data_IF_741119658204
#
_entry.id   IF_741119658204
#
_cell.length_a   1.000
_cell.length_b   1.000
_cell.length_c   1.000
_cell.angle_alpha   90.00
_cell.angle_beta   90.00
_cell.angle_gamma   90.00
#
_symmetry.space_group_name_H-M   'P 1'
#
loop_
_entity.id
_entity.type
_entity.pdbx_description
1 polymer ?
#
# COMPACT_ATOMS: atom_id res chain seq x y z
N UNK A 1 13.89 3.98 -64.00
CA UNK A 1 14.74 5.24 -64.58
C UNK A 1 14.59 6.69 -63.62
N UNK A 2 15.69 6.72 -63.36
CA UNK A 2 17.07 7.22 -63.49
C UNK A 2 17.62 7.65 -62.18
N UNK A 3 18.90 7.12 -61.47
CA UNK A 3 19.34 7.59 -60.57
C UNK A 3 20.52 8.74 -61.03
N UNK A 4 21.36 9.19 -59.62
CA UNK A 4 22.36 9.96 -59.82
C UNK A 4 22.85 10.83 -58.40
N UNK A 5 23.93 10.33 -57.91
CA UNK A 5 24.46 10.94 -56.94
C UNK A 5 25.06 12.12 -57.49
N UNK A 6 25.82 12.89 -56.22
CA UNK A 6 27.14 13.17 -55.77
C UNK A 6 27.10 13.32 -54.37
N UNK A 7 28.25 13.25 -53.54
CA UNK A 7 29.35 13.53 -53.57
C UNK A 7 30.41 13.74 -51.97
N UNK A 8 30.83 13.33 -51.39
CA UNK A 8 31.83 13.49 -50.01
C UNK A 8 33.11 14.80 -50.06
N UNK A 9 33.65 14.87 -48.87
CA UNK A 9 34.64 15.57 -49.15
C UNK A 9 34.39 17.02 -47.96
N UNK A 10 35.51 16.97 -47.08
CA UNK A 10 36.91 16.56 -46.85
C UNK A 10 37.23 17.93 -45.50
N UNK A 11 37.92 17.46 -44.64
CA UNK A 11 39.43 18.23 -43.85
C UNK A 11 38.53 18.81 -42.15
N UNK A 12 39.41 19.11 -41.11
CA UNK A 12 40.43 18.90 -40.68
C UNK A 12 41.20 18.79 -39.63
N UNK A 13 41.65 18.26 -38.78
CA UNK A 13 42.07 18.41 -37.13
C UNK A 13 42.75 19.94 -37.16
N UNK A 14 43.00 20.05 -35.72
CA UNK A 14 44.18 20.54 -35.39
C UNK A 14 44.34 20.46 -33.72
N UNK A 15 45.20 19.99 -33.46
CA UNK A 15 45.60 19.47 -31.99
C UNK A 15 46.65 20.47 -31.15
N UNK A 16 46.93 20.81 -30.03
CA UNK A 16 48.14 20.79 -29.21
C UNK A 16 47.80 20.50 -27.57
N UNK A 17 48.56 19.59 -26.80
CA UNK A 17 49.42 19.40 -26.04
C UNK A 17 49.89 20.95 -25.80
N UNK A 18 50.60 20.79 -24.29
CA UNK A 18 50.73 19.73 -23.42
C UNK A 18 51.58 20.75 -22.21
N UNK A 19 51.78 19.91 -21.30
CA UNK A 19 52.97 19.99 -20.11
C UNK A 19 52.91 20.65 -18.94
N UNK A 20 53.17 19.96 -17.67
CA UNK A 20 53.61 18.90 -17.06
C UNK A 20 54.90 19.03 -15.67
N UNK A 21 55.03 18.59 -14.71
CA UNK A 21 55.76 18.47 -14.03
C UNK A 21 55.54 18.90 -12.38
N UNK A 22 55.91 18.24 -11.29
CA UNK A 22 56.63 17.29 -10.88
C UNK A 22 56.15 17.26 -9.00
N UNK A 23 56.53 16.28 -8.29
CA UNK A 23 56.33 15.88 -7.19
C UNK A 23 57.75 16.62 -5.91
N UNK A 24 57.93 15.80 -4.97
CA UNK A 24 57.76 14.59 -4.35
C UNK A 24 57.13 15.15 -2.27
N UNK A 25 56.88 14.11 -1.90
CA UNK A 25 57.04 13.14 -0.59
C UNK A 25 56.56 14.45 0.90
N UNK A 26 56.08 13.72 1.74
CA UNK A 26 56.85 12.85 2.42
C UNK A 26 55.87 12.03 3.40
N UNK A 27 56.23 10.71 4.25
CA UNK A 27 55.85 9.90 5.55
C UNK A 27 56.42 10.50 6.74
N UNK A 28 55.44 9.74 7.31
CA UNK A 28 56.40 8.55 8.83
C UNK A 28 55.05 8.00 9.04
N UNK A 29 55.91 6.81 9.42
CA UNK A 29 55.21 5.40 10.06
C UNK A 29 55.97 5.68 11.29
N UNK A 30 55.11 4.77 12.70
CA UNK A 30 56.10 4.10 14.04
C UNK A 30 54.69 4.75 14.55
N UNK A 31 53.99 4.09 15.84
CA UNK A 31 54.35 2.71 15.69
C UNK A 31 53.83 2.05 17.19
N UNK A 32 53.74 0.40 17.21
CA UNK A 32 53.30 -0.56 18.23
C UNK A 32 52.31 0.07 19.50
N UNK A 33 51.23 -0.65 19.81
CA UNK A 33 50.54 -0.43 20.82
C UNK A 33 49.70 -1.54 21.14
N UNK A 34 49.84 -2.70 21.95
CA UNK A 34 48.65 -4.20 21.85
C UNK A 34 47.88 -3.37 23.12
N UNK A 35 46.47 -4.18 22.97
CA UNK A 35 45.23 -3.97 23.60
C UNK A 35 44.58 -3.41 24.53
N UNK A 36 43.65 -4.00 24.80
CA UNK A 36 42.61 -4.69 25.46
C UNK A 36 41.03 -4.76 24.85
N UNK A 37 40.50 -5.95 24.94
CA UNK A 37 39.24 -6.22 25.46
C UNK A 37 38.01 -4.98 24.45
N UNK A 38 37.12 -6.05 23.46
CA UNK A 38 35.94 -5.80 23.14
C UNK A 38 35.10 -6.64 24.39
N UNK A 39 34.80 -5.38 24.59
CA UNK A 39 33.34 -6.03 25.97
C UNK A 39 32.06 -6.15 25.12
N UNK A 40 31.27 -7.36 25.03
CA UNK A 40 30.30 -7.27 24.65
C UNK A 40 29.48 -6.89 25.77
N UNK A 41 28.74 -5.84 25.10
CA UNK A 41 27.47 -5.17 25.96
C UNK A 41 26.24 -6.22 25.63
N UNK A 42 26.04 -7.21 26.22
CA UNK A 42 25.19 -7.68 26.20
C UNK A 42 23.60 -6.92 26.62
N UNK A 43 22.78 -6.22 25.73
CA UNK A 43 21.20 -5.99 26.00
C UNK A 43 20.58 -7.10 26.40
N UNK A 44 20.48 -6.72 27.86
CA UNK A 44 19.22 -7.92 28.38
C UNK A 44 18.02 -7.24 28.11
N UNK A 45 17.47 -8.33 27.36
CA UNK A 45 15.98 -7.80 26.76
C UNK A 45 15.11 -8.33 28.05
N UNK A 46 14.77 -7.66 29.16
CA UNK A 46 13.91 -8.67 30.36
C UNK A 46 12.75 -8.34 29.80
N UNK A 47 12.03 -8.92 29.21
CA UNK A 47 10.78 -9.63 28.88
C UNK A 47 10.02 -9.16 30.26
N UNK A 48 9.26 -8.17 30.94
CA UNK A 48 8.60 -7.97 31.55
C UNK A 48 6.95 -8.09 31.07
N UNK A 49 6.63 -9.33 30.75
CA UNK A 49 4.97 -9.38 30.39
C UNK A 49 4.13 -9.12 31.54
N UNK A 50 3.50 -7.83 31.31
CA UNK A 50 2.77 -7.27 31.89
C UNK A 50 1.74 -6.53 31.31
N UNK A 51 0.86 -6.91 30.35
CA UNK A 51 -0.01 -5.67 29.55
C UNK A 51 -1.54 -6.77 29.48
N UNK A 52 -2.17 -5.99 30.34
CA UNK A 52 -3.78 -6.70 30.59
C UNK A 52 -4.41 -6.63 29.01
N UNK A 53 -4.23 -7.84 28.40
CA UNK A 53 -5.30 -7.85 27.25
C UNK A 53 -6.34 -7.31 27.24
N UNK A 54 -7.13 -6.26 26.98
CA UNK A 54 -9.09 -6.08 26.32
C UNK A 54 -9.40 -7.16 25.80
N UNK A 55 -10.13 -7.56 26.21
CA UNK A 55 -11.03 -9.01 26.42
C UNK A 55 -12.04 -8.99 24.44
N UNK A 56 -10.48 -9.37 23.90
CA UNK A 56 -10.85 -10.29 22.76
C UNK A 56 -11.06 -11.53 22.87
N UNK A 57 -11.50 -12.27 23.90
CA UNK A 57 -12.21 -13.25 23.78
C UNK A 57 -13.55 -13.59 22.83
N UNK A 58 -14.25 -12.62 22.58
CA UNK A 58 -15.45 -12.78 21.91
C UNK A 58 -15.31 -13.04 20.30
N UNK A 59 -14.17 -13.11 19.46
CA UNK A 59 -13.55 -13.83 18.52
C UNK A 59 -14.02 -15.37 18.94
N UNK A 60 -14.87 -16.04 18.35
CA UNK A 60 -14.63 -17.27 17.78
C UNK A 60 -14.18 -17.03 16.77
N UNK A 61 -12.85 -17.20 16.69
CA UNK A 61 -12.37 -17.94 15.33
C UNK A 61 -13.45 -19.43 14.54
N UNK A 62 -14.17 -19.11 13.55
CA UNK A 62 -14.35 -19.92 12.82
C UNK A 62 -13.28 -21.29 12.54
N UNK A 63 -13.45 -22.32 13.01
CA UNK A 63 -12.45 -23.49 12.97
C UNK A 63 -10.92 -22.88 12.17
N UNK A 64 -10.30 -22.04 11.62
CA UNK A 64 -9.66 -21.65 10.67
C UNK A 64 -9.15 -22.82 9.98
N UNK A 65 -8.67 -23.48 11.19
CA UNK A 65 -7.79 -25.07 11.07
C UNK A 65 -8.14 -26.00 9.73
N UNK A 66 -9.51 -25.72 9.32
CA UNK A 66 -9.70 -26.52 8.43
C UNK A 66 -10.29 -26.13 7.12
N UNK A 67 -9.55 -24.48 6.95
CA UNK A 67 -9.92 -24.26 5.52
C UNK A 67 -8.40 -24.67 5.24
N UNK A 68 -8.68 -25.86 4.06
CA UNK A 68 -7.25 -26.02 3.36
C UNK A 68 -6.06 -25.27 3.10
N UNK A 69 -5.76 -25.75 4.26
CA UNK A 69 -3.80 -25.71 3.82
C UNK A 69 -3.19 -26.40 3.42
N UNK A 70 -3.98 -26.94 1.95
CA UNK A 70 -2.81 -27.13 0.84
C UNK A 70 -1.87 -26.19 0.56
N UNK A 71 -0.24 -27.04 0.43
CA UNK A 71 0.76 -26.57 -0.33
C UNK A 71 0.09 -25.73 -1.80
N UNK A 72 -0.64 -25.90 -2.63
CA UNK A 72 -0.76 -25.51 -3.66
C UNK A 72 -1.63 -24.38 -4.00
N UNK A 73 -2.13 -23.47 -2.38
CA UNK A 73 -2.77 -22.34 -2.36
C UNK A 73 -1.95 -21.43 -1.18
N UNK A 74 -1.39 -20.48 -1.47
CA UNK A 74 -0.77 -20.17 -0.05
C UNK A 74 -1.41 -18.84 0.50
N UNK A 75 -2.22 -18.73 1.03
CA UNK A 75 -3.14 -17.51 1.79
C UNK A 75 -2.44 -16.54 1.65
N UNK A 76 -3.49 -15.40 1.04
CA UNK A 76 -3.46 -14.32 -0.09
C UNK A 76 -3.56 -12.78 1.27
N UNK A 77 -4.14 -13.14 2.31
CA UNK A 77 -4.54 -12.31 3.08
C UNK A 77 -4.38 -12.86 4.55
N UNK A 78 -3.75 -11.45 5.38
CA UNK A 78 -3.59 -11.01 7.04
C UNK A 78 -4.53 -10.62 7.50
N UNK A 79 -5.12 -10.79 8.65
CA UNK A 79 -6.29 -10.57 8.71
C UNK A 79 -5.82 -9.29 10.61
N UNK A 80 -5.79 -7.95 10.58
CA UNK A 80 -5.03 -7.61 12.03
C UNK A 80 -6.10 -7.10 13.04
N UNK A 81 -6.28 -7.17 14.22
CA UNK A 81 -7.22 -6.26 15.14
C UNK A 81 -6.15 -5.39 15.57
N UNK A 82 -6.32 -3.98 15.62
CA UNK A 82 -5.40 -3.20 16.43
C UNK A 82 -5.42 -2.50 17.36
N UNK A 83 -4.96 -3.08 18.37
CA UNK A 83 -4.86 -2.07 19.95
C UNK A 83 -4.28 -0.72 19.92
N UNK A 84 -4.15 -0.55 21.45
CA UNK A 84 -3.36 0.84 21.91
C UNK A 84 -3.96 2.05 21.61
N UNK A 85 -3.30 2.97 20.74
CA UNK A 85 -3.81 4.42 20.47
C UNK A 85 -3.90 4.27 18.84
N UNK A 86 -4.47 3.43 18.08
CA UNK A 86 -4.44 3.60 16.68
C UNK A 86 -4.76 5.12 15.88
N UNK A 87 -4.04 5.38 15.05
CA UNK A 87 -4.56 6.84 14.18
C UNK A 87 -6.10 6.62 13.75
N UNK A 88 -7.27 8.04 13.82
CA UNK A 88 -8.16 7.76 12.84
C UNK A 88 -7.92 7.48 11.06
N UNK A 89 -9.06 6.80 11.01
CA UNK A 89 -8.82 6.13 9.42
C UNK A 89 -8.32 7.54 8.29
N UNK A 90 -8.58 8.82 9.20
CA UNK A 90 -7.81 9.46 7.96
C UNK A 90 -6.73 9.68 8.22
N UNK A 91 -6.11 9.01 8.71
CA UNK A 91 -4.43 9.17 8.68
C UNK A 91 -4.09 7.76 8.73
N UNK A 92 -4.94 7.02 7.93
CA UNK A 92 -4.39 5.36 8.07
C UNK A 92 -3.46 5.00 6.99
N UNK A 93 -2.97 6.17 5.83
CA UNK A 93 -1.89 6.10 4.99
C UNK A 93 -0.74 5.84 6.45
N UNK A 94 -0.37 6.73 7.07
CA UNK A 94 0.82 6.93 7.98
C UNK A 94 1.34 5.17 8.96
N UNK A 95 -0.26 4.93 9.46
CA UNK A 95 0.02 3.21 9.90
C UNK A 95 0.18 2.46 8.89
N UNK A 96 -0.20 2.17 7.77
CA UNK A 96 0.13 2.06 6.71
C UNK A 96 1.25 1.42 6.45
N UNK A 97 2.27 2.52 6.49
CA UNK A 97 3.46 2.78 5.91
C UNK A 97 4.37 2.26 7.06
N UNK A 98 3.79 2.32 8.33
CA UNK A 98 4.70 1.74 9.79
C UNK A 98 4.74 -0.14 9.72
N UNK A 99 3.27 -0.10 9.35
CA UNK A 99 3.06 -1.71 9.05
C UNK A 99 4.18 -2.30 8.26
N UNK A 100 3.93 -1.51 7.12
CA UNK A 100 4.96 -1.89 5.64
C UNK A 100 6.00 -1.66 6.12
N UNK A 101 6.79 -1.07 6.75
CA UNK A 101 8.06 -0.66 7.42
C UNK A 101 8.37 -1.95 8.31
N UNK A 102 7.82 -2.38 8.75
CA UNK A 102 7.91 -3.45 10.13
C UNK A 102 7.67 -4.59 9.37
N UNK A 103 7.41 -5.00 8.51
CA UNK A 103 6.77 -6.36 7.52
C UNK A 103 8.42 -6.47 6.50
N UNK A 104 8.42 -5.18 6.07
CA UNK A 104 10.11 -5.58 5.39
C UNK A 104 10.93 -6.27 5.94
N UNK A 105 10.98 -5.65 7.71
CA UNK A 105 11.93 -5.62 7.99
C UNK A 105 11.83 -6.87 8.84
N UNK A 106 10.58 -7.75 9.01
CA UNK A 106 10.63 -8.84 9.97
C UNK A 106 10.51 -10.05 8.84
N UNK A 107 10.84 -10.06 7.25
CA UNK A 107 10.64 -10.69 6.26
C UNK A 107 11.84 -10.46 5.90
N UNK A 108 12.86 -10.23 6.33
CA UNK A 108 14.59 -9.58 5.54
C UNK A 108 14.35 -9.22 3.90
N UNK A 109 13.13 -8.28 3.97
CA UNK A 109 13.02 -8.04 2.89
C UNK A 109 12.55 -8.39 1.82
N UNK A 110 11.68 -9.20 2.19
CA UNK A 110 10.52 -10.16 1.46
C UNK A 110 10.02 -9.16 -0.27
N UNK A 111 10.49 -9.16 -1.59
CA UNK A 111 9.26 -9.10 -2.49
C UNK A 111 8.02 -9.10 -2.30
N UNK A 112 7.20 -9.78 -1.64
CA UNK A 112 5.84 -9.62 -1.67
C UNK A 112 5.51 -8.34 -0.61
N UNK A 113 6.76 -7.77 0.06
CA UNK A 113 5.88 -6.57 1.19
C UNK A 113 6.98 -5.51 0.49
N UNK A 114 8.28 -5.51 -0.13
CA UNK A 114 8.97 -4.57 -0.63
C UNK A 114 8.15 -3.96 -1.93
N UNK A 115 7.40 -5.13 -2.54
CA UNK A 115 7.14 -4.92 -4.13
C UNK A 115 8.40 -4.29 -5.03
N UNK A 116 9.84 -4.97 -4.54
CA UNK A 116 10.48 -4.78 -5.48
C UNK A 116 11.25 -6.24 -6.21
N UNK A 117 11.76 -6.11 -6.74
CA UNK A 117 13.14 -7.58 -7.30
C UNK A 117 13.85 -7.38 -6.32
N UNK A 118 14.68 -8.53 -6.82
CA UNK A 118 16.29 -8.49 -6.23
C UNK A 118 17.17 -7.41 -6.16
N UNK A 119 16.68 -6.62 -7.63
CA UNK A 119 17.95 -5.54 -7.95
C UNK A 119 17.21 -3.92 -7.68
N UNK A 120 16.16 -4.47 -7.02
CA UNK A 120 15.65 -3.40 -6.09
C UNK A 120 14.96 -2.26 -7.05
N UNK A 121 14.83 -3.46 -8.12
CA UNK A 121 13.38 -2.59 -8.71
C UNK A 121 12.18 -2.61 -8.88
N UNK A 122 10.85 -1.61 -9.03
CA UNK A 122 9.72 -1.87 -8.45
C UNK A 122 8.81 -2.86 -9.21
N UNK A 123 8.17 -3.58 -9.21
CA UNK A 123 7.62 -5.01 -9.46
C UNK A 123 6.40 -4.65 -10.57
N UNK A 124 6.42 -5.40 -11.71
CA UNK A 124 5.21 -4.88 -12.97
C UNK A 124 4.13 -6.08 -12.17
N UNK A 125 3.14 -5.15 -12.46
CA UNK A 125 1.68 -5.63 -11.84
C UNK A 125 1.52 -5.63 -10.10
N UNK A 126 0.53 -5.46 -9.72
CA UNK A 126 -0.05 -4.86 -8.34
C UNK A 126 -0.08 -5.95 -7.46
N UNK A 127 0.94 -7.10 -7.95
CA UNK A 127 1.34 -8.31 -6.79
C UNK A 127 1.58 -8.51 -5.70
N UNK A 128 2.03 -7.03 -5.26
CA UNK A 128 2.71 -6.80 -3.56
C UNK A 128 1.66 -6.83 -2.85
N UNK A 129 2.22 -6.55 -1.84
CA UNK A 129 0.98 -6.64 -0.69
C UNK A 129 0.21 -5.21 -0.90
N UNK A 130 -0.75 -5.18 -0.58
CA UNK A 130 -1.62 -3.69 -0.04
C UNK A 130 -1.93 -4.07 1.40
N UNK A 131 -1.66 -2.71 2.53
CA UNK A 131 -1.87 -2.64 3.70
C UNK A 131 -2.92 -2.09 3.81
N UNK A 132 -4.42 -2.16 4.59
CA UNK A 132 -5.81 -1.53 4.40
C UNK A 132 -6.13 -1.03 5.67
N UNK A 133 -6.03 -0.44 6.09
CA UNK A 133 -6.46 -0.26 7.91
C UNK A 133 -8.41 0.21 7.19
N UNK A 134 -8.95 -0.24 8.15
CA UNK A 134 -10.45 -0.43 8.40
C UNK A 134 -10.99 0.14 9.83
N UNK A 135 -11.99 1.49 9.88
CA UNK A 135 -12.44 1.83 11.04
C UNK A 135 -13.96 0.72 10.71
N UNK A 136 -14.05 0.28 12.13
CA UNK A 136 -15.41 -0.80 12.03
C UNK A 136 -15.85 0.07 13.26
N UNK A 137 -17.05 0.63 13.40
CA UNK A 137 -17.88 0.62 14.85
C UNK A 137 -18.60 -0.54 15.00
N UNK A 138 -17.40 -1.29 15.66
CA UNK A 138 -18.28 -2.34 16.32
C UNK A 138 -17.56 -2.92 17.57
N UNK A 139 -17.75 -3.77 18.51
CA UNK A 139 -16.81 -4.74 19.81
C UNK A 139 -17.14 -3.34 20.43
N UNK A 140 -17.62 -2.31 20.79
CA UNK A 140 -17.41 -1.26 22.06
C UNK A 140 -16.01 -0.07 21.14
N UNK A 141 -15.72 0.10 19.67
CA UNK A 141 -14.26 0.88 18.96
C UNK A 141 -14.88 0.78 18.12
N UNK A 142 -13.93 2.15 17.22
CA UNK A 142 -14.35 3.04 15.89
C UNK A 142 -15.05 4.02 16.37
N UNK A 143 -15.16 4.12 17.52
CA UNK A 143 -16.58 5.43 17.93
C UNK A 143 -16.22 6.66 17.29
N UNK A 144 -14.98 6.81 17.38
CA UNK A 144 -14.34 8.29 16.37
C UNK A 144 -13.68 8.10 15.51
N UNK A 145 -14.10 6.60 14.62
CA UNK A 145 -13.21 6.95 13.72
C UNK A 145 -11.94 6.95 13.37
N UNK A 146 -11.15 5.62 14.77
CA UNK A 146 -10.49 4.86 14.75
C UNK A 146 -9.93 3.61 14.36
N UNK A 147 -8.95 3.32 13.55
CA UNK A 147 -8.86 2.05 13.16
C UNK A 147 -8.65 1.06 13.82
N UNK A 148 -9.46 0.30 13.38
CA UNK A 148 -9.92 -0.91 14.80
C UNK A 148 -9.23 -2.43 13.88
N UNK A 149 -8.67 -2.37 12.48
CA UNK A 149 -8.70 -3.64 11.83
C UNK A 149 -7.19 -3.17 10.70
N UNK A 150 -6.62 -4.17 10.79
CA UNK A 150 -5.53 -3.57 9.52
C UNK A 150 -5.82 -5.00 8.78
N UNK A 151 -5.96 -4.97 6.95
CA UNK A 151 -6.28 -5.98 6.19
C UNK A 151 -4.88 -6.22 5.64
N UNK A 152 -3.64 -7.12 5.27
CA UNK A 152 -2.35 -6.99 4.82
C UNK A 152 -3.14 -8.22 3.58
N UNK A 153 -3.13 -7.86 2.40
CA UNK A 153 -3.54 -8.58 1.00
C UNK A 153 -2.33 -7.99 -0.02
N UNK A 154 -1.82 -9.94 -0.13
CA UNK A 154 -0.85 -9.97 -1.36
C UNK A 154 -1.65 -10.56 -2.45
N UNK A 155 -2.18 -10.39 -3.82
CA UNK A 155 -2.25 -10.95 -4.44
C UNK A 155 -1.52 -12.57 -4.73
N UNK A 156 -0.49 -12.17 -5.03
CA UNK A 156 0.92 -13.38 -4.73
C UNK A 156 0.44 -14.43 -3.57
N UNK A 157 0.02 -14.49 -3.04
CA UNK A 157 0.34 -14.98 -1.67
C UNK A 157 1.24 -15.05 -0.51
N UNK A 158 1.36 -15.52 0.16
CA UNK A 158 2.41 -15.53 1.40
C UNK A 158 3.08 -16.80 1.80
N UNK A 159 4.21 -17.15 1.55
CA UNK A 159 5.36 -18.30 1.87
C UNK A 159 5.51 -18.22 2.98
N UNK A 160 6.51 -19.34 3.08
CA UNK A 160 6.81 -19.27 5.10
C UNK A 160 7.38 -18.16 5.55
N UNK A 161 7.87 -17.06 4.85
CA UNK A 161 8.94 -16.32 5.28
C UNK A 161 7.59 -15.27 5.30
N UNK A 162 6.69 -14.77 4.77
CA UNK A 162 5.76 -13.86 5.03
C UNK A 162 4.65 -14.16 6.09
N UNK A 163 4.70 -15.43 6.28
CA UNK A 163 3.79 -16.07 7.52
C UNK A 163 4.30 -15.71 8.36
N UNK A 164 5.42 -15.92 9.10
CA UNK A 164 6.47 -15.92 9.71
C UNK A 164 6.51 -14.32 10.27
N UNK A 165 6.91 -13.04 9.02
CA UNK A 165 6.56 -12.16 9.73
C UNK A 165 5.62 -11.55 9.75
N UNK A 166 4.29 -11.91 9.12
CA UNK A 166 2.93 -11.40 9.72
C UNK A 166 2.37 -12.32 10.95
N UNK A 167 3.09 -13.37 11.49
CA UNK A 167 2.87 -13.75 12.62
C UNK A 167 3.81 -12.79 13.80
N UNK A 168 4.80 -12.45 13.32
CA UNK A 168 6.20 -11.91 14.33
C UNK A 168 5.35 -10.27 14.61
N UNK A 169 4.86 -9.72 13.72
CA UNK A 169 3.98 -8.49 13.30
C UNK A 169 3.31 -7.94 14.83
N UNK A 170 3.52 -7.68 16.26
CA UNK A 170 2.96 -7.62 17.07
C UNK A 170 2.37 -5.77 17.38
N UNK A 171 3.49 -5.06 17.33
CA UNK A 171 3.63 -3.27 17.10
C UNK A 171 4.30 -2.92 16.68
N UNK A 172 3.60 -1.85 15.78
CA UNK A 172 4.15 -0.65 15.27
C UNK A 172 4.40 0.97 15.95
N UNK A 173 5.75 1.49 15.59
CA UNK A 173 5.42 2.98 16.38
C UNK A 173 6.36 3.79 15.19
N UNK A 174 6.34 5.00 15.64
CA UNK A 174 6.90 6.43 15.21
C UNK A 174 5.93 7.28 14.20
N UNK A 175 6.25 8.40 13.75
CA UNK A 175 5.71 8.97 12.87
C UNK A 175 4.24 9.51 13.90
N UNK A 176 3.78 9.37 15.42
CA UNK A 176 2.91 9.89 16.15
C UNK A 176 2.36 8.09 16.46
N UNK A 177 2.84 7.43 15.19
CA UNK A 177 1.78 6.16 15.54
C UNK A 177 2.18 5.40 16.86
N UNK A 178 1.36 4.76 17.47
CA UNK A 178 1.86 3.76 18.63
C UNK A 178 0.79 2.65 18.14
N UNK A 179 0.69 1.87 18.05
CA UNK A 179 -0.55 0.49 17.74
C UNK A 179 -0.25 -0.82 17.51
N UNK A 180 -0.54 -1.47 18.95
CA UNK A 180 -0.65 -2.99 18.94
C UNK A 180 -1.24 -3.70 18.02
N UNK A 181 -0.97 -4.70 17.44
CA UNK A 181 -1.39 -6.02 16.17
C UNK A 181 -1.32 -7.03 16.57
N UNK A 182 -2.57 -7.84 16.31
CA UNK A 182 -3.04 -9.32 16.44
C UNK A 182 -3.74 -9.44 15.97
N UNK A 183 -2.79 -10.51 15.02
CA UNK A 183 -3.03 -11.36 13.82
C UNK A 183 -3.96 -12.17 14.36
N UNK A 184 -5.28 -12.06 13.75
CA UNK A 184 -6.57 -12.85 13.57
C UNK A 184 -6.94 -14.07 13.22
N UNK A 185 -6.40 -13.89 11.80
CA UNK A 185 -6.42 -14.81 11.16
C UNK A 185 -5.72 -14.62 9.64
N UNK A 186 -5.23 -15.85 8.97
CA UNK A 186 -4.63 -15.72 7.41
C UNK A 186 -5.67 -16.61 6.86
N UNK A 187 -5.97 -16.49 5.07
CA UNK A 187 -6.65 -17.11 4.77
C UNK A 187 -6.90 -16.12 3.40
N UNK A 188 -8.07 -16.22 2.34
CA UNK A 188 -8.41 -15.43 1.13
C UNK A 188 -9.40 -14.69 1.48
N UNK A 189 -9.30 -13.32 0.60
CA UNK A 189 -11.09 -12.47 0.46
C UNK A 189 -12.02 -13.67 1.09
N UNK A 190 -12.90 -13.98 0.30
CA UNK A 190 -13.53 -14.98 0.30
C UNK A 190 -14.39 -15.75 1.78
N UNK A 191 -12.97 -15.83 2.54
CA UNK A 191 -12.85 -16.47 4.31
C UNK A 191 -13.60 -15.59 4.97
N UNK A 192 -13.18 -13.94 4.51
CA UNK A 192 -13.61 -12.33 5.40
C UNK A 192 -14.31 -12.08 4.87
N UNK A 193 -15.31 -12.15 3.77
CA UNK A 193 -16.30 -11.05 3.32
C UNK A 193 -17.44 -11.30 3.82
N UNK A 194 -18.01 -9.69 4.10
CA UNK A 194 -18.87 -9.57 4.25
C UNK A 194 -19.00 -8.69 5.51
N UNK A 195 -19.86 -8.47 6.44
CA UNK A 195 -20.64 -7.36 7.77
C UNK A 195 -21.13 -7.80 8.53
N UNK A 196 -20.37 -9.03 8.95
CA UNK A 196 -20.52 -9.63 10.44
C UNK A 196 -18.87 -9.35 11.25
N UNK A 197 -18.53 -8.24 11.48
CA UNK A 197 -17.39 -8.28 12.43
C UNK A 197 -16.96 -8.56 13.46
N UNK A 198 -17.86 -9.72 14.05
CA UNK A 198 -17.89 -10.22 14.96
C UNK A 198 -17.20 -11.88 14.95
N UNK A 199 -17.94 -12.18 13.58
CA UNK A 199 -17.30 -13.54 12.49
C UNK A 199 -15.91 -13.16 11.83
N UNK A 200 -15.32 -12.03 11.88
CA UNK A 200 -14.29 -12.00 11.26
C UNK A 200 -14.63 -11.56 9.62
N UNK A 201 -15.95 -10.87 9.20
CA UNK A 201 -16.17 -10.60 8.05
C UNK A 201 -16.08 -8.66 8.15
N UNK A 202 -15.30 -8.65 6.42
CA UNK A 202 -15.04 -7.25 6.25
C UNK A 202 -15.51 -7.23 4.94
N UNK A 203 -16.48 -5.75 5.01
CA UNK A 203 -16.80 -5.12 3.83
C UNK A 203 -15.78 -4.69 2.43
N UNK A 204 -14.73 -4.70 2.78
CA UNK A 204 -13.69 -4.23 2.14
C UNK A 204 -13.69 -5.81 1.16
N UNK A 205 -13.14 -7.03 2.12
CA UNK A 205 -13.38 -8.38 1.30
C UNK A 205 -14.54 -9.00 0.94
N UNK A 206 -15.74 -8.52 0.72
CA UNK A 206 -16.85 -9.06 -0.23
C UNK A 206 -16.92 -9.19 -1.04
N UNK A 207 -17.71 -9.84 -1.48
CA UNK A 207 -17.95 -10.17 -3.13
C UNK A 207 -19.52 -9.20 -3.47
N UNK A 208 -18.87 -8.23 -4.71
CA UNK A 208 -19.99 -7.47 -4.83
C UNK A 208 -20.06 -6.91 -6.34
N UNK A 209 -21.11 -6.13 -6.80
CA UNK A 209 -21.01 -5.79 -8.17
C UNK A 209 -20.98 -4.30 -7.66
N UNK A 210 -21.28 -3.35 -6.94
CA UNK A 210 -21.42 -1.85 -6.17
C UNK A 210 -20.53 -1.80 -5.51
N UNK A 211 -19.57 -1.14 -5.86
CA UNK A 211 -18.50 -0.77 -4.60
C UNK A 211 -18.38 1.10 -4.27
N UNK A 212 -18.45 1.50 -2.94
CA UNK A 212 -18.11 2.99 -3.13
C UNK A 212 -16.72 3.10 -2.09
N UNK A 213 -15.86 4.20 -2.84
CA UNK A 213 -15.17 4.68 -1.88
C UNK A 213 -14.87 4.57 -0.49
N UNK A 214 -13.99 4.20 0.46
CA UNK A 214 -13.93 4.30 1.88
C UNK A 214 -12.63 4.80 2.10
N UNK A 215 -11.79 5.14 1.18
CA UNK A 215 -10.37 6.25 1.47
C UNK A 215 -10.72 6.90 0.12
N UNK A 216 -9.50 8.15 -0.07
CA UNK A 216 -9.70 8.89 -1.19
C UNK A 216 -8.68 8.28 -2.02
N UNK A 217 -9.58 8.29 -3.51
CA UNK A 217 -8.53 7.87 -4.35
C UNK A 217 -8.04 9.00 -4.59
N UNK A 218 -6.49 9.27 -5.51
CA UNK A 218 -5.73 10.11 -5.98
C UNK A 218 -4.86 9.67 -7.15
N UNK A 219 -5.35 10.45 -8.27
CA UNK A 219 -5.12 9.98 -9.53
C UNK A 219 -3.78 10.26 -9.76
N UNK A 220 -3.00 9.35 -10.97
CA UNK A 220 -1.34 9.46 -10.94
C UNK A 220 -1.56 10.43 -11.75
N UNK A 221 -2.23 10.81 -12.58
CA UNK A 221 -1.91 11.22 -14.05
C UNK A 221 -2.99 12.95 -14.12
N UNK A 222 -2.27 13.70 -14.43
CA UNK A 222 -2.86 15.35 -14.92
C UNK A 222 -3.85 14.94 -15.78
N UNK A 223 -4.90 16.01 -15.70
CA UNK A 223 -6.41 16.03 -16.64
C UNK A 223 -5.49 16.83 -17.79
N UNK A 224 -5.45 16.10 -19.18
CA UNK A 224 -4.75 16.78 -20.28
C UNK A 224 -5.92 17.77 -20.87
N UNK A 225 -5.12 19.06 -21.33
CA UNK A 225 -5.73 19.86 -22.06
C UNK A 225 -5.29 19.91 -23.14
N UNK A 226 -6.10 21.31 -24.36
CA UNK A 226 -5.16 21.71 -25.70
C UNK A 226 -4.51 22.66 -25.29
N UNK A 227 -3.83 23.33 -26.07
CA UNK A 227 -3.10 24.77 -26.06
C UNK A 227 -3.44 26.08 -25.61
N UNK A 228 -4.74 25.89 -26.41
CA UNK A 228 -5.81 26.65 -25.96
C UNK A 228 -6.78 26.48 -24.51
N UNK A 229 -6.52 25.08 -23.77
CA UNK A 229 -6.80 25.51 -22.79
C UNK A 229 -8.28 24.02 -22.05
N UNK A 230 -8.30 24.44 -23.53
CA UNK A 230 -9.90 23.03 -23.73
C UNK A 230 -9.23 21.98 -23.46
N UNK A 231 -10.09 20.85 -22.72
CA UNK A 231 -9.81 19.68 -22.31
C UNK A 231 -9.96 18.32 -23.71
N UNK A 232 -9.04 18.12 -23.58
CA UNK A 232 -8.59 16.53 -24.38
C UNK A 232 -9.47 15.54 -24.06
N UNK A 233 -10.49 15.08 -24.80
CA UNK A 233 -11.21 13.77 -24.58
C UNK A 233 -10.85 12.71 -25.24
N UNK A 234 -11.20 11.62 -24.62
CA UNK A 234 -11.36 10.32 -25.34
C UNK A 234 -12.76 10.12 -25.87
N UNK A 235 -12.22 9.17 -26.93
CA UNK A 235 -13.59 8.53 -27.87
C UNK A 235 -15.17 8.43 -27.18
N UNK A 236 -14.50 8.12 -25.42
CA UNK A 236 -16.09 7.98 -24.50
C UNK A 236 -16.73 9.36 -24.20
N UNK A 237 -15.72 10.56 -24.27
CA UNK A 237 -16.32 12.17 -24.21
C UNK A 237 -15.73 12.58 -22.57
N UNK A 238 -14.66 10.96 -22.00
CA UNK A 238 -14.30 11.69 -21.10
C UNK A 238 -12.59 12.18 -20.88
N UNK A 239 -12.60 13.31 -20.34
CA UNK A 239 -11.49 14.14 -20.23
C UNK A 239 -10.44 13.37 -20.03
N UNK A 240 -8.78 13.27 -20.28
CA UNK A 240 -8.29 12.25 -20.72
C UNK A 240 -7.04 12.58 -19.21
N UNK A 241 -7.25 11.65 -18.46
CA UNK A 241 -6.41 12.34 -17.24
C UNK A 241 -7.10 12.61 -16.12
N UNK A 242 -8.33 12.94 -16.15
CA UNK A 242 -9.65 13.17 -15.07
C UNK A 242 -9.54 12.08 -14.10
N UNK A 243 -9.94 12.17 -13.46
CA UNK A 243 -10.06 11.53 -12.03
C UNK A 243 -11.04 10.05 -12.35
N UNK A 244 -11.91 10.53 -12.82
CA UNK A 244 -12.84 8.99 -13.42
C UNK A 244 -12.11 8.65 -14.63
N UNK A 245 -11.47 9.12 -15.65
CA UNK A 245 -10.70 8.33 -16.80
C UNK A 245 -9.59 7.74 -15.66
N UNK A 246 -8.88 8.24 -15.12
CA UNK A 246 -7.52 7.45 -14.26
C UNK A 246 -8.26 6.50 -13.28
N UNK A 247 -9.17 6.28 -12.70
CA UNK A 247 -9.78 5.14 -12.75
C UNK A 247 -10.08 4.35 -12.98
N UNK A 248 -11.03 4.36 -14.17
CA UNK A 248 -11.39 3.30 -15.36
C UNK A 248 -9.76 3.09 -15.72
N UNK A 249 -8.75 3.36 -16.19
CA UNK A 249 -7.57 3.10 -16.28
C UNK A 249 -7.13 2.13 -15.27
N UNK A 250 -6.74 2.57 -13.73
CA UNK A 250 -6.54 1.86 -13.24
C UNK A 250 -7.14 0.79 -12.59
N UNK A 251 -8.16 0.56 -12.70
CA UNK A 251 -9.23 -0.65 -12.58
C UNK A 251 -8.80 -1.25 -13.26
N UNK A 252 -8.79 -1.18 -14.81
CA UNK A 252 -8.38 -1.95 -16.25
C UNK A 252 -6.82 -2.52 -15.75
N UNK A 253 -5.97 -1.58 -15.57
CA UNK A 253 -4.25 -2.21 -15.25
C UNK A 253 -4.34 -3.16 -14.29
N UNK A 254 -5.42 -3.57 -13.22
CA UNK A 254 -5.55 -4.16 -12.04
C UNK A 254 -6.33 -5.40 -12.63
N UNK A 255 -6.86 -5.28 -13.51
CA UNK A 255 -7.44 -6.85 -13.95
C UNK A 255 -9.02 -6.73 -13.47
N UNK A 256 -9.77 -5.62 -13.35
CA UNK A 256 -11.09 -5.57 -13.07
C UNK A 256 -11.82 -5.27 -14.05
N UNK A 257 -12.68 -5.85 -14.37
CA UNK A 257 -13.86 -5.23 -15.61
C UNK A 257 -14.15 -4.01 -15.26
N UNK A 258 -14.94 -3.64 -16.87
CA UNK A 258 -14.93 -2.00 -17.13
C UNK A 258 -16.01 -1.88 -16.43
N UNK A 259 -16.02 -0.48 -15.46
CA UNK A 259 -17.28 -0.30 -14.81
C UNK A 259 -18.46 -0.09 -15.66
N UNK A 260 -19.95 -0.48 -15.16
CA UNK A 260 -21.48 -0.16 -16.02
C UNK A 260 -21.64 1.27 -15.53
N UNK A 261 -21.09 1.69 -14.11
CA UNK A 261 -21.61 3.32 -14.17
C UNK A 261 -20.42 3.46 -13.04
N UNK A 262 -20.31 4.87 -13.11
CA UNK A 262 -19.05 5.88 -11.92
C UNK A 262 -19.90 6.90 -11.91
N UNK A 263 -20.11 7.19 -10.58
CA UNK A 263 -20.63 8.04 -9.99
C UNK A 263 -19.92 9.04 -8.93
N UNK A 264 -18.98 10.03 -8.89
CA UNK A 264 -18.76 11.00 -8.00
C UNK A 264 -19.42 11.12 -6.35
N UNK A 265 -18.47 10.72 -5.98
CA UNK A 265 -19.05 10.85 -4.07
C UNK A 265 -18.46 11.75 -3.84
N UNK A 266 -18.98 13.06 -2.81
CA UNK A 266 -18.00 13.72 -2.09
C UNK A 266 -17.18 13.59 -0.88
N UNK A 267 -17.92 12.55 -0.07
CA UNK A 267 -17.50 11.88 1.41
C UNK A 267 -17.96 10.13 1.24
N UNK A 268 -17.14 9.64 2.89
CA UNK A 268 -17.35 9.07 2.95
C UNK A 268 -17.99 8.92 4.84
N UNK A 269 -18.54 7.16 4.90
CA UNK A 269 -19.17 7.74 6.44
C UNK A 269 -17.99 7.00 7.28
N UNK A 270 -17.97 7.71 8.27
CA UNK A 270 -16.96 7.07 9.43
C UNK A 270 -17.45 7.10 10.80
N UNK A 271 -17.69 6.29 11.33
CA UNK A 271 -18.51 6.32 13.07
C UNK A 271 -19.87 7.23 13.07
N UNK A 272 -20.68 7.07 11.97
CA UNK A 272 -21.85 7.81 11.60
C UNK A 272 -21.75 9.35 11.08
N UNK A 273 -20.68 9.40 10.84
CA UNK A 273 -19.81 11.14 10.07
C UNK A 273 -19.50 10.96 8.84
N UNK A 274 -20.33 12.19 8.45
CA UNK A 274 -19.50 12.17 6.73
C UNK A 274 -18.59 13.17 6.61
N UNK A 275 -17.04 12.47 6.28
CA UNK A 275 -16.24 12.74 6.32
C UNK A 275 -15.35 13.04 4.77
N UNK A 276 -15.50 14.28 4.49
CA UNK A 276 -14.98 14.48 3.07
C UNK A 276 -13.59 13.92 2.42
N UNK A 277 -13.44 13.68 1.49
CA UNK A 277 -11.48 13.41 1.02
C UNK A 277 -10.26 14.66 1.15
N UNK A 278 -10.74 16.12 1.62
CA UNK A 278 -9.61 16.73 2.28
C UNK A 278 -9.44 15.94 3.62
N UNK A 279 -10.45 15.67 4.59
CA UNK A 279 -10.40 15.67 5.63
C UNK A 279 -8.94 14.60 5.93
N UNK A 280 -8.26 13.56 5.01
CA UNK A 280 -7.87 12.30 5.07
C UNK A 280 -6.03 12.91 4.95
N UNK A 281 -5.14 12.31 5.64
CA UNK A 281 -3.71 12.92 5.15
C UNK A 281 -3.56 11.97 4.02
N UNK A 282 -3.17 12.28 3.03
CA UNK A 282 -3.03 11.61 1.48
C UNK A 282 -1.24 11.66 1.01
N UNK A 283 -0.83 12.17 1.78
CA UNK A 283 0.36 12.35 1.77
C UNK A 283 1.44 11.17 2.17
N UNK A 284 1.85 10.17 1.51
CA UNK A 284 2.91 9.06 2.08
C UNK A 284 3.78 9.63 2.77
N UNK A 285 4.37 9.51 3.81
CA UNK A 285 5.84 10.28 4.98
C UNK A 285 7.33 10.02 3.99
N UNK A 286 7.28 8.67 3.46
CA UNK A 286 8.44 8.40 3.12
C UNK A 286 7.68 7.81 1.32
N UNK A 287 8.65 7.73 1.07
CA UNK A 287 9.00 7.08 -0.62
C UNK A 287 8.25 7.66 -1.95
N UNK A 288 9.05 8.25 -3.15
CA UNK A 288 8.81 9.10 -4.58
C UNK A 288 6.99 8.77 -5.49
N UNK A 289 6.37 8.32 -4.84
CA UNK A 289 5.06 7.53 -5.71
C UNK A 289 4.94 8.96 -6.45
N UNK A 290 4.29 8.87 -7.72
CA UNK A 290 3.71 9.63 -8.84
C UNK A 290 2.52 9.85 -8.39
N UNK A 291 1.90 11.05 -8.07
CA UNK A 291 0.48 11.44 -7.80
C UNK A 291 0.18 12.74 -9.24
N UNK A 292 -0.82 13.23 -9.59
CA UNK A 292 -1.49 14.18 -10.23
C UNK A 292 -1.65 15.66 -9.39
N UNK A 293 -1.37 15.30 -8.18
CA UNK A 293 -1.69 16.70 -7.04
C UNK A 293 -1.99 15.98 -5.79
N UNK A 294 -2.63 16.61 -4.47
CA UNK A 294 -3.18 16.31 -3.62
C UNK A 294 -4.36 16.23 -3.65
N UNK A 295 -5.23 16.57 -4.52
CA UNK A 295 -6.62 16.50 -3.99
C UNK A 295 -7.14 15.21 -4.38
N UNK A 296 -8.02 15.09 -3.20
CA UNK A 296 -8.49 13.35 -3.08
C UNK A 296 -9.96 13.15 -3.86
N UNK A 297 -10.84 12.19 -3.82
CA UNK A 297 -11.50 12.03 -5.00
C UNK A 297 -12.42 10.37 -4.04
N UNK A 298 -13.86 10.46 -4.81
CA UNK A 298 -14.12 9.49 -4.21
C UNK A 298 -15.30 8.82 -5.25
N UNK A 299 -15.43 7.59 -5.69
CA UNK A 299 -16.25 7.12 -6.12
C UNK A 299 -17.65 6.02 -5.68
N UNK A 300 -18.46 5.52 -6.60
CA UNK A 300 -19.45 4.63 -6.30
C UNK A 300 -19.52 4.28 -7.80
N UNK A 301 -19.13 2.96 -8.10
CA UNK A 301 -19.42 1.88 -8.87
C UNK A 301 -19.47 1.11 -8.92
N UNK A 302 -20.30 0.58 -10.24
CA UNK A 302 -21.36 -0.74 -10.22
C UNK A 302 -20.50 -1.54 -11.56
N UNK A 303 -19.57 -2.74 -11.00
CA UNK A 303 -19.12 -3.96 -12.24
C UNK A 303 -20.39 -4.94 -13.06
N UNK A 304 -20.34 -4.94 -14.03
CA UNK A 304 -20.83 -5.74 -15.06
C UNK A 304 -21.61 -7.32 -14.23
N UNK A 305 -20.47 -7.53 -13.29
CA UNK A 305 -20.57 -8.74 -12.66
C UNK A 305 -20.02 -8.45 -11.13
N UNK A 306 -20.49 -9.55 -10.27
CA UNK A 306 -19.88 -9.61 -8.51
C UNK A 306 -18.29 -9.48 -9.32
N UNK A 307 -17.99 -8.84 -8.09
CA UNK A 307 -16.25 -8.95 -7.79
C UNK A 307 -15.99 -8.85 -6.46
N UNK A 308 -14.62 -9.73 -6.34
CA UNK A 308 -14.33 -10.44 -4.93
C UNK A 308 -13.29 -9.02 -4.79
N UNK A 309 -13.32 -8.35 -3.90
CA UNK A 309 -12.29 -7.34 -2.94
C UNK A 309 -11.28 -7.88 -2.54
N UNK A 310 -10.09 -7.31 -2.42
CA UNK A 310 -10.67 -6.11 -1.90
C UNK A 310 -9.89 -5.00 -3.20
N UNK A 311 -11.37 -4.10 -3.80
CA UNK A 311 -10.95 -3.10 -4.96
C UNK A 311 -10.20 -1.72 -4.35
N UNK A 312 -9.29 -2.01 -4.74
CA UNK A 312 -8.20 -0.42 -4.50
C UNK A 312 -7.16 -0.04 -5.42
N UNK A 313 -7.22 0.92 -5.47
CA UNK A 313 -6.61 1.81 -6.68
C UNK A 313 -6.18 3.26 -6.83
N UNK A 314 -5.25 3.52 -7.56
CA UNK A 314 -4.78 5.11 -7.62
C UNK A 314 -3.46 5.12 -6.70
N UNK A 315 -3.01 6.29 -6.73
CA UNK A 315 -1.80 6.48 -5.68
C UNK A 315 -1.93 6.33 -4.01
N UNK A 316 -0.93 5.62 -3.56
CA UNK A 316 -1.21 4.99 -1.96
C UNK A 316 -1.93 3.93 -2.20
N UNK A 317 -2.43 3.15 -2.62
CA UNK A 317 -3.42 2.41 -2.96
C UNK A 317 -2.54 0.83 -1.93
N UNK A 318 -1.62 0.57 -2.70
CA UNK A 318 -0.73 -0.14 -1.56
C UNK A 318 -0.70 -0.02 -0.06
N UNK A 319 -1.04 1.32 0.57
CA UNK A 319 -1.22 1.78 1.35
C UNK A 319 -2.26 2.70 2.30
N UNK A 320 -3.47 1.46 1.69
CA UNK A 320 -4.68 2.37 2.53
C UNK A 320 -5.79 3.45 1.76
N UNK A 321 -4.78 3.88 0.87
CA UNK A 321 -5.59 4.74 0.07
C UNK A 321 -6.21 4.47 -1.36
N UNK A 322 -7.69 4.90 -1.72
CA UNK A 322 -8.13 4.45 -3.27
C UNK A 322 -9.29 2.87 -2.75
N UNK A 323 -9.38 2.75 -1.67
CA UNK A 323 -10.19 1.62 -1.36
C UNK A 323 -11.15 1.90 -1.50
N UNK A 324 -12.09 0.69 -1.67
CA UNK A 324 -13.68 0.48 -1.64
C UNK A 324 -14.10 -0.16 -1.35
N UNK A 325 -15.33 -0.29 -0.63
CA UNK A 325 -16.17 -0.82 0.48
C UNK A 325 -17.72 -0.97 -0.19
N UNK A 326 -17.76 -2.51 0.00
CA UNK A 326 -19.85 -2.93 -0.22
C UNK A 326 -20.23 -1.92 1.09
N UNK A 327 -21.51 -1.43 0.51
CA UNK A 327 -22.08 -0.29 1.18
C UNK A 327 -23.30 -1.64 2.15
N UNK A 328 -23.30 -1.52 3.13
CA UNK A 328 -24.51 -1.99 4.24
C UNK A 328 -26.05 -1.92 3.83
N UNK A 329 -26.96 -2.38 2.92
CA UNK A 329 -27.95 -1.67 2.43
C UNK A 329 -29.31 -1.90 3.76
N UNK A 330 -28.97 -3.10 4.75
CA UNK A 330 -29.55 -3.13 5.92
C UNK A 330 -29.64 -2.05 6.80
N UNK A 331 -28.99 -0.95 6.58
CA UNK A 331 -29.19 0.05 7.50
C UNK A 331 -29.48 1.73 7.37
#
# INVERSE_FOLDING_TARGET
MSAVRPGEGAFSRKSREGQGRGGPSTSPSFGGGSGPSQEAMTFDFGVRSRSRSPRYSRYSPRDVSEIRQGPDHPPTVGRYAVGGRPPKLTDGITLAERVHAALVELSDGSATFTGCDEAGRPLVGHGHAFILPESVEALGRGKEGEVTHVTVYAPGGFGSRERAALEALREVRGDGIVADLTLLALGHPGDFGGFDPAGGGSPLLAESRIWTSRTPFVPTRYPKATRAGAPKLDPSGLQIGSPEHELLRLLGLAGFPEPVTVEAVSFTEIAGERVGWSSFRRARNRGDGRRAGSAGYGFRIEFPAPVQGPVAVGYGAHFGMGGFVVEDRSK
#
